data_IF_983133859604
#
_entry.id   IF_983133859604
#
_cell.length_a   1.000
_cell.length_b   1.000
_cell.length_c   1.000
_cell.angle_alpha   90.00
_cell.angle_beta   90.00
_cell.angle_gamma   90.00
#
_symmetry.space_group_name_H-M   'P 1'
#
loop_
_entity.id
_entity.type
_entity.pdbx_description
1 polymer ?
#
# COMPACT_ATOMS: atom_id res chain seq x y z
N UNK A 1 56.20 13.30 -2.32
CA UNK A 1 55.50 11.96 -1.51
C UNK A 1 53.76 11.96 -1.46
N UNK A 2 53.67 11.62 -2.58
CA UNK A 2 51.80 11.99 -2.68
C UNK A 2 50.97 10.52 -2.39
N UNK A 3 50.64 10.16 -1.52
CA UNK A 3 49.55 9.45 -1.06
C UNK A 3 48.39 9.27 -1.67
N UNK A 4 48.24 8.70 -2.85
CA UNK A 4 46.94 8.27 -3.86
C UNK A 4 45.88 7.48 -2.62
N UNK A 5 44.84 8.06 -2.38
CA UNK A 5 43.65 6.84 -1.49
C UNK A 5 43.30 6.30 -2.36
N UNK A 6 43.04 5.37 -2.36
CA UNK A 6 42.39 3.84 -3.45
C UNK A 6 41.07 4.06 -2.86
N UNK A 7 40.09 5.02 -3.13
CA UNK A 7 38.58 4.81 -2.79
C UNK A 7 38.07 3.45 -3.12
N UNK A 8 38.29 2.05 -2.93
CA UNK A 8 37.30 1.22 -3.21
C UNK A 8 36.51 0.80 -2.48
N UNK A 9 35.51 0.90 -2.91
CA UNK A 9 33.97 1.62 -2.78
C UNK A 9 33.68 0.35 -3.48
N UNK A 10 33.08 -0.35 -2.57
CA UNK A 10 32.63 -2.08 -3.46
C UNK A 10 31.63 -1.78 -4.04
N UNK A 11 31.34 -2.46 -5.18
CA UNK A 11 30.14 -1.49 -5.90
C UNK A 11 29.24 -3.11 -6.21
N UNK A 12 28.73 -3.34 -5.14
CA UNK A 12 27.83 -4.50 -4.86
C UNK A 12 26.81 -3.65 -5.04
N UNK A 13 26.21 -2.53 -6.12
CA UNK A 13 24.78 -2.44 -5.63
C UNK A 13 24.26 -3.90 -5.96
N UNK A 14 22.80 -3.86 -5.42
CA UNK A 14 21.98 -4.67 -5.27
C UNK A 14 21.51 -4.95 -6.93
N UNK A 15 22.09 -6.17 -7.86
CA UNK A 15 21.46 -6.02 -9.02
C UNK A 15 20.02 -5.50 -9.40
N UNK A 16 19.97 -4.65 -9.66
CA UNK A 16 18.80 -3.63 -10.88
C UNK A 16 17.40 -5.11 -10.45
N UNK A 17 16.29 -5.38 -9.81
CA UNK A 17 14.81 -6.51 -9.39
C UNK A 17 14.29 -5.57 -10.77
N UNK A 18 14.47 -6.51 -11.81
CA UNK A 18 13.46 -6.27 -12.68
C UNK A 18 12.29 -6.02 -12.52
N UNK A 19 11.36 -5.02 -12.97
CA UNK A 19 10.01 -4.66 -12.47
C UNK A 19 9.27 -5.75 -12.51
N UNK A 20 8.64 -6.68 -11.53
CA UNK A 20 7.72 -8.00 -12.02
C UNK A 20 6.08 -7.26 -12.60
N UNK A 21 5.76 -6.15 -12.40
CA UNK A 21 5.22 -6.03 -13.39
C UNK A 21 5.13 -6.14 -15.20
N UNK A 22 6.59 -6.13 -15.13
CA UNK A 22 7.50 -5.79 -16.61
C UNK A 22 7.69 -7.35 -17.23
N UNK A 23 7.53 -8.55 -16.17
CA UNK A 23 8.02 -9.57 -16.94
C UNK A 23 7.28 -10.29 -18.03
N UNK A 24 8.16 -10.68 -18.57
CA UNK A 24 6.70 -11.57 -19.83
C UNK A 24 5.79 -12.47 -19.43
N UNK A 25 4.29 -13.03 -19.83
CA UNK A 25 3.25 -13.47 -19.70
C UNK A 25 3.19 -14.49 -20.06
N UNK A 26 2.75 -15.92 -19.41
CA UNK A 26 2.32 -17.02 -20.09
C UNK A 26 1.20 -16.84 -21.13
N UNK A 27 1.05 -17.84 -22.12
CA UNK A 27 0.00 -17.78 -22.97
C UNK A 27 -1.45 -18.03 -22.48
N UNK A 28 -1.54 -18.49 -21.02
CA UNK A 28 -2.72 -18.69 -20.28
C UNK A 28 -3.13 -17.33 -19.62
N UNK A 29 -2.04 -16.70 -19.40
CA UNK A 29 -2.11 -15.56 -18.22
C UNK A 29 -2.81 -14.46 -19.08
N UNK A 30 -2.37 -13.97 -20.34
CA UNK A 30 -2.78 -13.43 -21.48
C UNK A 30 -4.31 -13.46 -22.35
N UNK A 31 -4.54 -15.19 -22.31
CA UNK A 31 -5.71 -15.33 -22.37
C UNK A 31 -6.85 -15.08 -21.19
N UNK A 32 -6.57 -14.88 -19.87
CA UNK A 32 -7.56 -14.21 -18.65
C UNK A 32 -7.23 -13.18 -19.14
N UNK A 33 -6.25 -12.30 -19.46
CA UNK A 33 -6.49 -10.70 -19.77
C UNK A 33 -7.33 -10.30 -20.63
N UNK A 34 -7.54 -11.21 -22.00
CA UNK A 34 -8.38 -11.27 -23.23
C UNK A 34 -9.66 -11.30 -22.43
N UNK A 35 -9.63 -12.30 -21.56
CA UNK A 35 -11.55 -12.83 -21.23
C UNK A 35 -11.61 -11.15 -20.72
N UNK A 36 -11.00 -10.83 -19.48
CA UNK A 36 -11.29 -9.81 -19.00
C UNK A 36 -12.06 -8.54 -19.94
N UNK A 37 -11.02 -8.14 -21.07
CA UNK A 37 -10.43 -7.46 -21.89
C UNK A 37 -11.63 -7.70 -23.16
N UNK A 38 -12.65 -8.80 -23.30
CA UNK A 38 -13.38 -9.03 -24.42
C UNK A 38 -14.83 -8.36 -24.26
N UNK A 39 -15.56 -8.33 -23.28
CA UNK A 39 -16.45 -7.65 -22.89
C UNK A 39 -16.62 -6.40 -23.57
N UNK A 40 -15.85 -5.67 -23.07
CA UNK A 40 -15.84 -3.86 -22.92
C UNK A 40 -15.24 -3.83 -24.30
N UNK A 41 -14.20 -4.89 -25.12
CA UNK A 41 -13.98 -4.24 -26.70
C UNK A 41 -15.28 -4.50 -27.41
N UNK A 42 -16.28 -5.35 -27.00
CA UNK A 42 -17.52 -5.44 -27.52
C UNK A 42 -18.71 -4.51 -27.24
N UNK A 43 -18.40 -3.04 -26.75
CA UNK A 43 -19.72 -2.55 -25.88
C UNK A 43 -20.04 -2.67 -25.35
N UNK A 44 -19.87 -4.06 -24.16
CA UNK A 44 -20.59 -4.28 -22.99
C UNK A 44 -20.17 -3.00 -22.04
N UNK A 45 -20.98 -2.22 -21.59
CA UNK A 45 -20.30 -1.06 -20.88
C UNK A 45 -19.90 -1.02 -19.25
N UNK A 46 -19.63 -2.19 -19.25
CA UNK A 46 -19.41 -2.33 -18.01
C UNK A 46 -18.31 -3.79 -17.84
N UNK A 47 -17.49 -3.49 -16.91
CA UNK A 47 -16.12 -4.77 -16.70
C UNK A 47 -17.16 -6.11 -16.12
N UNK A 48 -16.69 -7.38 -16.63
CA UNK A 48 -17.39 -8.60 -16.31
C UNK A 48 -17.00 -8.79 -15.02
N UNK A 49 -18.23 -9.48 -14.54
CA UNK A 49 -18.29 -10.68 -13.62
C UNK A 49 -17.35 -11.55 -13.41
N UNK A 50 -16.16 -12.47 -12.49
CA UNK A 50 -15.45 -13.41 -12.67
C UNK A 50 -16.39 -14.69 -12.98
N UNK A 51 -17.25 -15.09 -13.12
CA UNK A 51 -18.11 -16.06 -13.43
C UNK A 51 -17.70 -16.45 -14.80
N UNK A 52 -18.16 -14.41 -15.56
CA UNK A 52 -18.11 -14.96 -16.68
C UNK A 52 -16.84 -14.95 -17.24
N UNK A 53 -15.36 -14.35 -16.77
CA UNK A 53 -14.12 -14.67 -16.88
C UNK A 53 -13.50 -16.09 -17.16
N UNK A 54 -14.07 -16.72 -15.70
CA UNK A 54 -13.66 -18.02 -15.57
C UNK A 54 -14.24 -19.19 -16.51
N UNK A 55 -15.49 -19.25 -17.00
CA UNK A 55 -16.21 -20.07 -18.12
C UNK A 55 -16.09 -19.73 -19.08
N UNK A 56 -14.91 -18.25 -19.40
CA UNK A 56 -14.67 -18.27 -20.84
C UNK A 56 -13.56 -18.87 -21.29
N UNK A 57 -12.67 -18.51 -20.00
CA UNK A 57 -11.44 -19.68 -20.00
C UNK A 57 -11.51 -21.08 -20.23
N UNK A 58 -12.64 -21.57 -19.35
CA UNK A 58 -12.12 -22.84 -19.75
C UNK A 58 -13.32 -23.22 -20.85
N UNK A 59 -13.92 -22.57 -21.19
CA UNK A 59 -14.37 -22.92 -23.01
C UNK A 59 -12.99 -23.12 -23.93
N UNK A 60 -12.04 -22.57 -23.57
CA UNK A 60 -10.72 -22.43 -24.12
C UNK A 60 -9.88 -23.44 -24.45
N UNK A 61 -8.36 -23.50 -24.61
CA UNK A 61 -7.91 -24.63 -24.76
C UNK A 61 -8.15 -25.63 -23.31
N UNK A 62 -7.72 -26.49 -23.06
CA UNK A 62 -7.89 -27.59 -22.55
C UNK A 62 -7.20 -27.88 -21.43
N UNK A 63 -5.82 -26.73 -21.21
CA UNK A 63 -5.19 -26.41 -20.48
C UNK A 63 -5.64 -26.13 -19.05
N UNK A 64 -6.73 -25.33 -19.14
CA UNK A 64 -7.00 -24.21 -17.87
C UNK A 64 -7.92 -25.02 -17.08
N UNK A 65 -7.63 -25.33 -15.82
CA UNK A 65 -8.69 -26.27 -15.08
C UNK A 65 -9.15 -25.34 -13.77
N UNK A 66 -8.31 -24.03 -13.45
CA UNK A 66 -8.66 -23.17 -12.41
C UNK A 66 -8.30 -21.78 -13.13
N UNK A 67 -9.19 -21.08 -13.23
CA UNK A 67 -8.98 -20.00 -13.94
C UNK A 67 -8.21 -18.96 -12.04
N UNK A 68 -8.80 -19.32 -11.20
CA UNK A 68 -8.41 -18.64 -9.57
C UNK A 68 -6.83 -18.79 -9.75
N UNK A 69 -6.13 -20.06 -9.81
CA UNK A 69 -4.84 -19.86 -9.71
C UNK A 69 -3.87 -19.67 -10.78
N UNK A 70 -4.47 -19.08 -12.12
CA UNK A 70 -3.73 -18.37 -12.73
C UNK A 70 -3.79 -17.18 -12.19
N UNK A 71 -4.94 -16.12 -12.46
CA UNK A 71 -5.24 -14.89 -11.48
C UNK A 71 -4.40 -14.83 -10.63
N UNK A 72 -3.91 -15.99 -9.70
CA UNK A 72 -3.03 -15.52 -8.48
C UNK A 72 -1.76 -16.18 -8.44
N UNK A 73 -1.42 -16.27 -9.74
CA UNK A 73 0.17 -16.28 -10.61
C UNK A 73 0.50 -15.18 -11.30
N UNK A 74 -0.90 -13.86 -11.69
CA UNK A 74 -0.44 -12.90 -11.99
C UNK A 74 1.14 -12.04 -11.23
N UNK A 75 1.74 -11.37 -11.99
CA UNK A 75 2.80 -10.40 -10.99
C UNK A 75 1.89 -9.73 -10.18
N UNK A 76 2.02 -9.15 -9.02
CA UNK A 76 1.84 -8.33 -8.29
C UNK A 76 2.72 -7.44 -7.75
N UNK A 77 2.53 -6.38 -7.80
CA UNK A 77 3.07 -5.11 -6.59
C UNK A 77 2.93 -5.23 -5.35
N UNK A 78 3.90 -6.08 -4.35
CA UNK A 78 3.45 -5.33 -2.92
C UNK A 78 2.77 -3.93 -2.42
N UNK A 79 1.78 -4.01 -2.11
CA UNK A 79 0.88 -2.90 -1.56
C UNK A 79 1.61 -1.82 -0.69
N UNK A 80 2.11 -0.98 -0.85
CA UNK A 80 2.89 -0.13 0.26
C UNK A 80 1.86 0.18 1.74
N UNK A 81 0.81 0.21 1.27
CA UNK A 81 -0.11 0.69 2.18
C UNK A 81 -0.96 -0.92 2.68
N UNK A 82 -0.50 -1.92 2.25
CA UNK A 82 -1.60 -3.25 2.40
C UNK A 82 -1.72 -3.60 4.32
N UNK A 83 -1.39 -2.62 4.61
CA UNK A 83 -2.33 -3.02 5.85
C UNK A 83 -3.11 -2.05 6.48
N UNK A 84 -3.57 -1.16 5.63
CA UNK A 84 -5.09 -0.27 5.91
C UNK A 84 -6.55 -1.26 5.39
N UNK A 85 -7.43 -1.68 6.04
CA UNK A 85 -8.68 -2.15 5.82
C UNK A 85 -9.00 -2.18 4.41
N UNK A 86 -8.38 -1.41 3.56
CA UNK A 86 -8.36 -0.81 1.83
C UNK A 86 -7.05 -1.44 1.16
N UNK A 87 -6.23 -1.49 2.02
CA UNK A 87 -4.53 -1.97 1.01
C UNK A 87 -4.89 -2.92 0.02
N UNK A 88 -4.99 -3.14 -0.90
CA UNK A 88 -4.70 -3.72 -2.11
C UNK A 88 -3.62 -4.15 -2.91
N UNK A 89 -2.57 -5.05 -3.15
CA UNK A 89 -1.71 -5.17 -3.76
C UNK A 89 -2.07 -4.60 -4.86
N UNK A 90 -1.09 -3.83 -5.41
CA UNK A 90 -1.49 -3.65 -7.29
C UNK A 90 -1.00 -4.46 -7.68
N UNK A 91 -1.54 -5.03 -9.23
CA UNK A 91 -1.50 -6.12 -10.33
C UNK A 91 -1.69 -5.40 -11.45
N UNK A 92 -1.62 -6.55 -11.95
CA UNK A 92 -2.47 -6.47 -13.87
C UNK A 92 -3.81 -6.31 -13.72
N UNK A 93 -4.56 -7.29 -12.80
CA UNK A 93 -6.10 -7.73 -12.61
C UNK A 93 -6.29 -6.66 -11.31
N UNK A 94 -7.58 -5.95 -10.67
CA UNK A 94 -8.32 -5.22 -10.17
C UNK A 94 -9.41 -6.47 -9.60
N UNK A 95 -10.11 -6.25 -8.67
CA UNK A 95 -11.54 -7.19 -7.94
C UNK A 95 -11.92 -6.09 -7.78
N UNK A 96 -13.39 -5.90 -7.66
CA UNK A 96 -14.16 -5.39 -6.31
C UNK A 96 -14.51 -5.80 -4.75
N UNK A 97 -14.62 -7.28 -4.59
CA UNK A 97 -14.26 -7.83 -3.60
C UNK A 97 -13.16 -7.40 -2.58
N UNK A 98 -13.39 -7.84 -1.48
CA UNK A 98 -12.58 -7.43 -0.86
C UNK A 98 -12.03 -8.87 -0.07
N UNK A 99 -12.51 -10.07 -0.19
CA UNK A 99 -12.43 -11.17 -0.05
C UNK A 99 -10.95 -11.45 -0.33
N UNK A 100 -10.23 -12.88 0.52
CA UNK A 100 -8.89 -13.57 0.21
C UNK A 100 -9.19 -14.31 -1.37
N UNK A 101 -10.31 -14.66 -2.25
CA UNK A 101 -10.49 -15.14 -3.50
C UNK A 101 -11.27 -14.19 -4.02
N UNK A 102 -11.44 -14.48 -5.30
CA UNK A 102 -12.33 -13.83 -6.38
C UNK A 102 -13.87 -14.63 -6.38
N UNK A 103 -15.07 -13.82 -5.71
CA UNK A 103 -16.45 -14.51 -5.50
C UNK A 103 -16.69 -14.81 -6.75
N UNK A 104 -17.82 -15.50 -7.58
CA UNK A 104 -18.41 -15.53 -8.70
C UNK A 104 -19.25 -14.03 -9.97
N UNK A 105 -19.50 -13.38 -8.84
CA UNK A 105 -20.54 -12.29 -8.69
C UNK A 105 -19.34 -11.12 -8.47
N UNK A 106 -18.34 -11.34 -8.38
CA UNK A 106 -16.99 -9.89 -8.07
C UNK A 106 -16.83 -9.37 -9.37
N UNK A 107 -17.01 -8.48 -9.57
CA UNK A 107 -16.20 -7.51 -10.91
C UNK A 107 -14.93 -7.50 -11.15
N UNK A 108 -14.16 -7.94 -12.30
CA UNK A 108 -12.75 -8.08 -12.28
C UNK A 108 -12.59 -6.80 -13.65
N UNK A 109 -11.31 -6.15 -13.86
CA UNK A 109 -10.91 -5.49 -14.80
C UNK A 109 -9.46 -5.30 -14.64
N UNK A 110 -9.25 -4.36 -15.65
CA UNK A 110 -7.42 -3.98 -15.92
C UNK A 110 -7.34 -2.82 -15.37
N UNK A 111 -5.92 -2.67 -14.77
CA UNK A 111 -5.04 -1.67 -14.91
C UNK A 111 -4.25 -1.35 -15.84
N UNK A 112 -3.73 -0.30 -15.65
CA UNK A 112 -2.56 0.30 -16.44
C UNK A 112 -1.81 -0.60 -17.36
N UNK A 113 -1.23 -1.63 -15.68
CA UNK A 113 -0.37 -2.63 -15.85
C UNK A 113 -0.77 -3.95 -17.12
N UNK A 114 -1.91 -4.11 -16.24
CA UNK A 114 -2.76 -5.05 -17.31
C UNK A 114 -3.09 -4.64 -18.71
N UNK A 115 -3.42 -3.59 -19.42
CA UNK A 115 -3.21 -2.90 -20.69
C UNK A 115 -1.59 -3.15 -21.14
N UNK A 116 -0.84 -2.63 -20.73
CA UNK A 116 0.17 -2.94 -21.28
C UNK A 116 0.97 -4.15 -21.76
N UNK A 117 0.62 -5.51 -20.65
CA UNK A 117 0.90 -6.82 -20.81
C UNK A 117 -0.12 -7.09 -21.98
N UNK A 118 -1.40 -6.62 -22.34
CA UNK A 118 -2.33 -7.74 -22.94
C UNK A 118 -2.28 -6.58 -24.52
N UNK A 119 -1.09 -5.18 -24.59
CA UNK A 119 -1.00 -4.79 -25.33
C UNK A 119 0.47 -6.01 -26.44
N UNK A 120 0.65 -6.73 -25.87
CA UNK A 120 1.55 -7.82 -26.43
C UNK A 120 0.62 -8.53 -27.77
N UNK A 121 -0.63 -8.66 -27.49
CA UNK A 121 -1.55 -9.55 -28.42
C UNK A 121 -2.67 -8.15 -28.94
N UNK A 122 -2.67 -7.19 -28.24
CA UNK A 122 -3.19 -6.09 -29.12
C UNK A 122 -2.89 -4.77 -28.79
N UNK A 123 -1.40 -4.55 -29.54
CA UNK A 123 -1.26 -3.32 -30.33
C UNK A 123 -1.80 -1.55 -29.76
N UNK A 124 -3.16 -1.73 -30.35
CA UNK A 124 -4.24 -0.41 -29.76
C UNK A 124 -3.78 -0.02 -28.26
N UNK A 125 -3.88 -1.27 -27.55
CA UNK A 125 -4.14 -0.92 -25.69
C UNK A 125 -3.09 -0.11 -25.20
N UNK A 126 -1.82 -0.23 -25.92
CA UNK A 126 -0.39 0.20 -25.59
C UNK A 126 -0.84 1.89 -25.29
N UNK A 127 -1.54 2.15 -26.81
CA UNK A 127 -1.57 3.64 -26.70
C UNK A 127 -2.82 4.32 -25.49
N UNK A 128 -3.91 3.36 -25.24
CA UNK A 128 -4.74 3.29 -24.25
C UNK A 128 -3.86 3.92 -22.80
N UNK A 129 -3.06 2.81 -22.72
CA UNK A 129 -2.19 2.82 -21.17
C UNK A 129 -1.41 3.79 -21.18
N UNK A 130 -0.56 4.34 -22.23
CA UNK A 130 0.12 5.58 -22.81
C UNK A 130 -0.94 6.77 -21.89
N UNK A 131 -2.00 7.04 -22.83
CA UNK A 131 -2.81 8.04 -22.18
C UNK A 131 -3.56 7.89 -20.98
N UNK A 132 -4.01 6.78 -20.21
CA UNK A 132 -4.09 6.92 -18.86
C UNK A 132 -3.09 7.20 -18.37
N UNK A 133 -2.04 6.82 -18.47
CA UNK A 133 -1.07 7.24 -17.63
C UNK A 133 -0.20 8.49 -17.68
N UNK A 134 -1.16 9.44 -18.83
CA UNK A 134 -0.29 10.60 -19.34
C UNK A 134 -1.85 11.89 -18.42
N UNK A 135 -2.89 10.98 -18.03
CA UNK A 135 -3.68 11.11 -17.17
C UNK A 135 -2.85 11.82 -16.05
N UNK A 136 -2.77 10.77 -15.47
CA UNK A 136 -1.93 10.63 -13.51
C UNK A 136 -0.97 11.87 -13.82
N UNK A 137 -0.11 12.38 -14.90
CA UNK A 137 0.76 12.98 -14.67
C UNK A 137 0.47 14.34 -14.96
N UNK A 138 -0.80 14.74 -15.69
CA UNK A 138 -1.30 15.93 -15.75
C UNK A 138 -1.72 16.25 -14.29
N UNK A 139 -2.42 15.11 -13.90
CA UNK A 139 -2.96 15.67 -12.33
C UNK A 139 -2.00 15.67 -11.50
N UNK A 140 -0.55 15.06 -11.41
CA UNK A 140 0.93 15.19 -10.74
C UNK A 140 1.17 16.87 -11.19
N UNK A 141 1.22 17.24 -12.06
CA UNK A 141 1.28 18.71 -12.89
C UNK A 141 0.07 19.21 -12.06
N UNK A 142 -0.57 19.26 -12.47
CA UNK A 142 -1.75 20.47 -11.65
C UNK A 142 -1.86 20.57 -10.31
N UNK A 143 -1.24 19.82 -9.89
CA UNK A 143 -0.72 20.03 -8.05
C UNK A 143 0.45 20.32 -7.75
N UNK A 144 1.27 20.15 -8.51
CA UNK A 144 2.79 20.53 -8.52
C UNK A 144 2.61 22.32 -8.42
N UNK A 145 1.52 22.84 -9.74
CA UNK A 145 1.34 23.98 -10.13
C UNK A 145 0.24 24.62 -8.99
N UNK A 146 -0.22 23.61 -7.96
CA UNK A 146 -1.15 24.68 -7.22
C UNK A 146 -0.15 25.67 -6.31
N UNK A 147 -0.45 26.92 -6.26
CA UNK A 147 -0.29 27.74 -5.56
C UNK A 147 -0.13 28.05 -3.95
N UNK A 148 0.23 27.74 -2.85
CA UNK A 148 -0.24 28.00 -1.70
C UNK A 148 -0.56 28.53 -0.83
N UNK A 149 -2.09 28.78 -0.08
CA UNK A 149 -2.49 30.25 0.64
C UNK A 149 -1.57 29.68 2.05
N UNK A 150 -1.43 31.21 2.53
CA UNK A 150 -0.90 30.95 3.68
C UNK A 150 -2.19 30.99 4.78
N UNK A 151 -3.51 30.85 4.58
CA UNK A 151 -4.57 31.19 4.92
C UNK A 151 -5.65 30.23 5.14
N UNK A 152 -5.14 29.51 4.35
CA UNK A 152 -6.27 28.11 3.87
C UNK A 152 -5.84 27.04 3.23
N UNK A 153 -6.57 25.58 3.06
CA UNK A 153 -5.93 24.50 2.65
C UNK A 153 -6.48 25.03 1.48
N UNK A 154 -5.46 24.60 0.57
CA UNK A 154 -5.44 25.32 -1.16
C UNK A 154 -5.50 23.61 -1.73
N UNK A 155 -6.72 23.05 -2.42
CA UNK A 155 -6.98 21.89 -2.73
C UNK A 155 -7.00 21.72 -4.36
N UNK A 156 -6.48 21.41 -5.31
CA UNK A 156 -6.97 21.65 -6.78
C UNK A 156 -7.98 20.49 -7.31
N UNK A 157 -8.92 20.94 -7.64
CA UNK A 157 -10.49 20.02 -7.88
C UNK A 157 -10.29 20.35 -9.43
N UNK A 158 -9.69 19.21 -10.26
CA UNK A 158 -9.67 19.15 -12.02
C UNK A 158 -10.65 18.46 -12.06
N UNK A 159 -11.56 18.89 -13.37
CA UNK A 159 -12.18 18.32 -14.06
C UNK A 159 -11.78 17.03 -15.01
N UNK A 160 -11.95 15.97 -14.70
CA UNK A 160 -12.06 14.72 -15.82
C UNK A 160 -12.04 14.73 -16.98
N UNK A 161 -13.06 15.68 -17.28
CA UNK A 161 -14.06 15.27 -18.57
C UNK A 161 -13.38 15.47 -19.57
N UNK A 162 -12.09 16.41 -19.73
CA UNK A 162 -11.61 16.55 -21.01
C UNK A 162 -10.33 15.45 -21.12
N UNK A 163 -9.80 14.71 -19.77
CA UNK A 163 -9.17 13.24 -20.68
C UNK A 163 -9.88 12.79 -20.66
N UNK A 164 -11.28 12.35 -20.23
CA UNK A 164 -12.12 11.09 -20.79
C UNK A 164 -12.77 11.23 -22.15
N UNK A 165 -13.22 12.24 -22.48
CA UNK A 165 -13.66 12.70 -23.92
C UNK A 165 -12.68 12.18 -25.19
N UNK A 166 -11.43 12.17 -24.61
CA UNK A 166 -10.80 12.07 -25.83
C UNK A 166 -9.98 10.20 -25.67
N UNK A 167 -10.76 9.85 -24.68
CA UNK A 167 -11.02 7.98 -24.87
C UNK A 167 -12.31 7.57 -24.98
N UNK A 168 -13.33 8.75 -25.02
CA UNK A 168 -14.35 7.76 -25.22
C UNK A 168 -15.19 8.15 -26.48
N UNK A 169 -14.50 9.24 -27.64
CA UNK A 169 -14.84 9.37 -28.84
C UNK A 169 -14.16 8.33 -29.78
N UNK A 170 -13.01 7.91 -29.46
CA UNK A 170 -12.71 7.20 -30.49
C UNK A 170 -12.01 7.57 -31.38
N UNK A 171 -10.41 8.00 -30.98
CA UNK A 171 -9.52 9.00 -31.97
C UNK A 171 -8.70 7.80 -33.11
N UNK A 172 -8.11 8.24 -34.07
CA UNK A 172 -7.34 7.65 -35.03
C UNK A 172 -6.50 7.10 -34.39
N UNK A 173 -5.62 7.13 -32.99
CA UNK A 173 -4.78 6.91 -31.96
C UNK A 173 -5.95 5.39 -31.06
N UNK A 174 -6.94 5.69 -30.66
CA UNK A 174 -7.42 4.45 -30.17
C UNK A 174 -9.13 3.99 -31.00
N UNK A 175 -8.79 2.85 -31.22
CA UNK A 175 -9.73 2.63 -32.32
C UNK A 175 -11.42 1.66 -31.20
N UNK A 176 -11.21 1.85 -30.26
CA UNK A 176 -12.39 1.24 -29.48
C UNK A 176 -12.67 2.41 -28.47
N UNK A 177 -13.87 2.84 -28.42
CA UNK A 177 -14.22 3.71 -27.42
C UNK A 177 -14.11 3.34 -26.28
N UNK A 178 -14.02 4.18 -25.07
CA UNK A 178 -13.88 3.86 -23.53
C UNK A 178 -15.66 4.27 -23.25
N UNK A 179 -16.56 3.29 -22.49
CA UNK A 179 -17.34 3.71 -21.84
C UNK A 179 -16.00 5.03 -20.65
N UNK A 180 -17.14 5.77 -20.45
CA UNK A 180 -16.06 6.92 -19.54
C UNK A 180 -17.00 6.10 -17.71
N UNK A 181 -17.01 5.48 -17.50
CA UNK A 181 -17.62 4.84 -16.24
C UNK A 181 -16.13 3.59 -16.29
N UNK A 182 -16.08 3.03 -17.20
CA UNK A 182 -14.81 2.05 -17.26
C UNK A 182 -13.37 3.13 -17.26
N UNK A 183 -13.32 3.98 -17.79
CA UNK A 183 -12.35 4.84 -17.34
C UNK A 183 -11.84 5.72 -16.41
N UNK A 184 -13.03 6.16 -15.70
CA UNK A 184 -12.90 6.17 -14.25
C UNK A 184 -12.85 4.88 -13.16
N UNK A 185 -13.41 4.03 -13.35
CA UNK A 185 -12.64 2.30 -12.44
C UNK A 185 -11.41 2.21 -12.69
N UNK A 186 -10.57 2.17 -13.63
CA UNK A 186 -9.23 2.28 -14.34
C UNK A 186 -8.63 3.10 -13.26
N UNK A 187 -8.59 4.18 -13.36
CA UNK A 187 -8.16 5.98 -12.79
C UNK A 187 -8.18 5.43 -11.13
N UNK A 188 -9.21 4.65 -10.72
CA UNK A 188 -9.47 4.90 -9.32
C UNK A 188 -8.72 3.33 -8.44
N UNK A 189 -8.20 2.77 -9.74
CA UNK A 189 -7.79 1.58 -9.09
C UNK A 189 -6.39 1.46 -9.33
N UNK A 190 -5.70 2.40 -10.33
CA UNK A 190 -4.54 2.57 -10.07
C UNK A 190 -3.83 2.96 -8.96
N UNK A 191 -2.10 2.19 -8.85
CA UNK A 191 -1.09 2.47 -7.95
C UNK A 191 -1.23 3.72 -7.55
N UNK A 192 -1.22 4.90 -7.91
CA UNK A 192 -1.15 6.21 -8.07
C UNK A 192 -2.56 6.91 -7.05
N UNK A 193 -2.33 7.13 -6.06
CA UNK A 193 -2.85 7.77 -4.72
C UNK A 193 -4.04 8.47 -5.38
N UNK A 194 -5.09 8.32 -6.13
CA UNK A 194 -5.98 8.92 -7.20
C UNK A 194 -7.68 9.46 -6.21
N UNK A 195 -7.87 10.57 -5.39
CA UNK A 195 -9.20 10.94 -5.31
C UNK A 195 -10.18 11.08 -6.46
N UNK A 196 -10.87 10.59 -6.64
CA UNK A 196 -11.86 10.66 -7.99
C UNK A 196 -13.32 10.98 -7.11
N UNK A 197 -13.98 11.72 -7.25
CA UNK A 197 -15.30 12.31 -6.77
C UNK A 197 -16.39 11.83 -7.80
N UNK A 198 -16.94 11.02 -7.65
CA UNK A 198 -17.78 10.19 -8.68
C UNK A 198 -19.61 10.88 -8.49
N UNK A 199 -19.74 11.36 -7.15
CA UNK A 199 -21.34 12.32 -6.96
C UNK A 199 -20.73 13.57 -7.63
N UNK A 200 -20.33 14.29 -8.15
CA UNK A 200 -19.44 15.59 -9.16
C UNK A 200 -20.15 15.23 -10.46
N UNK A 201 -20.89 16.16 -10.84
CA UNK A 201 -21.36 16.27 -12.07
C UNK A 201 -21.04 17.90 -12.52
N UNK A 202 -19.36 17.83 -13.66
CA UNK A 202 -18.82 16.65 -13.79
C UNK A 202 -17.62 15.94 -13.39
N UNK A 203 -17.19 14.68 -13.31
CA UNK A 203 -16.45 13.67 -12.57
C UNK A 203 -14.51 14.49 -11.92
N UNK A 204 -14.73 14.55 -10.64
CA UNK A 204 -13.43 15.63 -10.57
C UNK A 204 -12.47 14.78 -9.96
N UNK A 205 -11.37 14.88 -10.56
CA UNK A 205 -10.01 14.47 -9.59
C UNK A 205 -9.54 15.65 -8.49
N UNK A 206 -9.08 15.05 -7.33
CA UNK A 206 -8.56 15.83 -6.03
C UNK A 206 -7.05 15.40 -6.17
N UNK A 207 -6.10 16.06 -6.80
CA UNK A 207 -4.57 15.63 -6.84
C UNK A 207 -3.94 16.03 -5.34
N UNK A 208 -3.68 14.99 -4.90
CA UNK A 208 -2.88 15.41 -3.83
C UNK A 208 -1.10 15.08 -3.69
N UNK A 209 -0.57 15.88 -2.81
CA UNK A 209 0.90 16.23 -2.57
C UNK A 209 1.50 14.62 -3.13
N UNK A 210 1.02 13.37 -2.91
CA UNK A 210 1.59 11.84 -3.09
C UNK A 210 1.41 11.68 -4.65
N UNK A 211 0.58 12.33 -5.92
CA UNK A 211 0.80 12.10 -7.06
C UNK A 211 2.05 12.77 -7.51
N UNK A 212 3.08 13.89 -6.79
CA UNK A 212 4.12 14.53 -7.11
C UNK A 212 5.17 13.07 -7.95
N UNK A 213 5.31 12.14 -7.39
CA UNK A 213 6.17 11.36 -8.17
C UNK A 213 6.07 11.07 -9.05
N UNK A 214 4.46 11.09 -9.89
CA UNK A 214 4.30 10.66 -10.95
C UNK A 214 4.14 12.18 -12.21
N UNK A 215 4.71 12.85 -11.60
CA UNK A 215 4.68 14.05 -12.43
C UNK A 215 5.76 13.77 -13.56
N UNK A 216 5.33 13.94 -14.90
CA UNK A 216 6.56 14.46 -16.12
C UNK A 216 6.72 12.65 -16.46
N UNK A 217 5.95 11.89 -16.28
CA UNK A 217 5.97 10.35 -17.20
C UNK A 217 5.55 10.65 -18.59
N UNK A 218 6.37 9.79 -19.28
CA UNK A 218 6.36 9.59 -20.56
C UNK A 218 5.61 8.65 -21.42
N UNK A 219 4.80 7.93 -20.52
CA UNK A 219 4.14 6.54 -20.69
C UNK A 219 4.08 5.65 -19.92
N UNK A 220 3.36 4.54 -20.26
CA UNK A 220 2.68 3.70 -19.11
C UNK A 220 4.07 2.82 -19.00
N UNK A 221 4.93 2.45 -19.44
CA UNK A 221 6.08 2.22 -19.05
C UNK A 221 6.75 2.54 -18.26
N UNK A 222 7.35 4.15 -18.10
CA UNK A 222 7.51 5.06 -17.54
C UNK A 222 6.81 4.73 -16.45
N UNK A 223 5.39 4.99 -16.09
CA UNK A 223 4.56 4.88 -14.73
C UNK A 223 4.68 3.15 -14.57
N UNK A 224 5.01 2.00 -14.95
CA UNK A 224 5.73 1.22 -14.31
C UNK A 224 6.78 1.28 -13.56
N UNK A 225 7.52 1.73 -14.28
CA UNK A 225 8.84 1.51 -13.44
C UNK A 225 8.89 2.81 -12.42
N UNK A 226 8.57 3.73 -12.62
CA UNK A 226 8.45 4.79 -11.31
C UNK A 226 7.35 3.61 -10.02
N UNK A 227 6.49 3.03 -10.40
CA UNK A 227 5.33 2.24 -9.17
C UNK A 227 6.50 1.09 -8.61
N UNK A 228 7.58 0.37 -9.70
CA UNK A 228 8.51 -0.58 -9.47
C UNK A 228 9.46 0.46 -7.97
N UNK A 229 10.23 2.04 -8.68
CA UNK A 229 11.23 2.34 -8.40
C UNK A 229 10.68 2.87 -6.55
N UNK A 230 9.47 3.13 -6.47
CA UNK A 230 9.13 3.73 -5.45
C UNK A 230 8.59 2.97 -4.00
N UNK A 231 8.04 1.71 -4.96
CA UNK A 231 8.40 0.09 -4.04
C UNK A 231 9.39 -0.16 -3.53
N UNK A 232 10.38 -0.13 -4.32
CA UNK A 232 11.33 -0.78 -3.67
C UNK A 232 12.45 0.37 -2.62
N UNK A 233 11.97 2.09 -2.84
CA UNK A 233 12.63 3.12 -1.87
C UNK A 233 12.21 2.90 -0.62
N UNK A 234 10.66 2.16 -0.37
CA UNK A 234 10.07 1.76 0.54
C UNK A 234 10.62 0.57 1.66
N UNK A 235 11.32 -0.57 0.46
CA UNK A 235 11.19 -1.59 0.62
C UNK A 235 13.03 -1.59 1.24
N UNK A 236 13.98 -0.06 1.00
CA UNK A 236 14.87 -0.37 1.46
C UNK A 236 15.09 -0.93 2.75
N UNK A 237 15.99 -1.68 3.34
CA UNK A 237 16.29 -2.18 4.83
C UNK A 237 16.27 -0.74 5.59
N UNK A 238 15.74 -0.87 6.73
CA UNK A 238 16.21 0.10 7.60
C UNK A 238 17.57 0.30 7.71
N UNK A 239 17.76 1.83 8.06
CA UNK A 239 19.24 1.93 8.19
C UNK A 239 19.63 0.86 9.95
N UNK A 240 20.77 0.35 9.75
CA UNK A 240 21.33 -0.55 10.73
C UNK A 240 21.16 0.51 12.13
N UNK A 241 20.18 0.26 12.53
CA UNK A 241 19.63 0.70 14.32
C UNK A 241 20.54 0.22 15.29
N UNK A 242 20.86 1.27 16.47
CA UNK A 242 21.60 0.29 17.86
C UNK A 242 20.21 -0.53 18.28
N UNK A 243 20.64 -1.47 18.83
CA UNK A 243 19.49 -2.62 19.23
C UNK A 243 18.46 -1.94 20.20
N UNK A 244 19.34 -0.17 21.27
CA UNK A 244 18.55 0.30 22.24
C UNK A 244 17.25 1.09 21.55
N UNK A 245 17.55 1.70 20.56
CA UNK A 245 16.47 2.60 19.71
C UNK A 245 15.11 2.22 19.86
N UNK A 246 14.70 1.04 19.81
CA UNK A 246 13.47 0.62 20.13
C UNK A 246 12.91 0.83 21.49
N UNK A 247 14.08 0.46 22.41
CA UNK A 247 13.41 0.84 23.79
C UNK A 247 13.50 2.51 23.76
N UNK A 248 14.20 3.35 23.49
CA UNK A 248 14.60 4.82 23.53
C UNK A 248 13.71 5.31 22.63
N UNK A 249 13.12 4.95 21.82
CA UNK A 249 11.82 5.46 20.78
C UNK A 249 10.43 5.63 21.82
N UNK A 250 10.50 3.98 22.23
CA UNK A 250 8.85 3.80 23.05
C UNK A 250 9.46 4.59 24.40
N UNK A 251 10.25 4.89 25.01
CA UNK A 251 10.18 5.88 26.34
C UNK A 251 9.63 7.59 25.85
N UNK A 252 10.44 7.70 24.75
CA UNK A 252 10.43 8.91 24.07
C UNK A 252 9.01 9.41 23.52
N UNK A 253 8.13 8.48 22.66
CA UNK A 253 6.96 8.66 22.44
C UNK A 253 6.10 8.65 23.55
N UNK A 254 6.50 8.28 24.57
CA UNK A 254 5.66 7.45 26.14
C UNK A 254 5.27 8.85 26.28
N UNK A 255 6.89 9.76 26.39
CA UNK A 255 6.97 11.28 27.42
C UNK A 255 6.00 12.05 26.53
N UNK A 256 6.18 12.33 24.69
CA UNK A 256 5.27 12.83 23.96
C UNK A 256 3.81 12.98 24.13
N UNK A 257 2.99 11.85 24.45
CA UNK A 257 1.66 11.58 25.23
C UNK A 257 1.64 11.77 25.99
N UNK A 258 2.13 11.86 27.13
CA UNK A 258 2.11 12.16 28.73
C UNK A 258 1.95 13.77 28.53
N UNK A 259 2.76 14.63 28.13
CA UNK A 259 2.67 15.79 28.21
C UNK A 259 2.02 16.55 27.28
N UNK A 260 1.36 15.65 25.95
CA UNK A 260 0.29 16.45 25.11
C UNK A 260 -1.57 16.87 25.75
N UNK A 261 -2.06 18.28 25.79
CA UNK A 261 -2.65 18.55 26.12
C UNK A 261 -3.71 17.78 25.70
N UNK A 262 -3.97 16.99 24.34
CA UNK A 262 -4.92 16.34 24.21
C UNK A 262 -5.09 15.17 24.46
N UNK A 263 -4.49 14.34 25.22
CA UNK A 263 -4.02 12.87 25.39
C UNK A 263 -4.81 12.77 26.76
N UNK A 264 -5.83 11.60 27.25
CA UNK A 264 -6.14 12.00 28.80
C UNK A 264 -5.73 11.25 29.24
N UNK A 265 -4.51 10.04 29.15
CA UNK A 265 -4.19 8.58 29.49
C UNK A 265 -2.81 8.56 30.06
N UNK A 266 -2.50 9.87 29.87
CA UNK A 266 -0.72 10.06 30.77
C UNK A 266 0.07 9.08 30.13
N UNK A 267 1.43 9.02 29.91
CA UNK A 267 1.91 8.24 29.56
C UNK A 267 1.45 6.83 28.23
N UNK A 268 1.91 6.86 27.12
CA UNK A 268 0.91 6.36 26.19
C UNK A 268 1.79 4.61 26.69
N UNK A 269 2.88 4.51 26.84
CA UNK A 269 3.61 2.84 27.56
C UNK A 269 3.44 3.12 29.20
N UNK A 270 2.75 1.97 29.97
CA UNK A 270 2.29 2.15 31.40
C UNK A 270 3.55 2.07 32.04
N UNK A 271 4.16 1.08 31.51
CA UNK A 271 5.90 0.98 32.02
C UNK A 271 6.02 0.04 31.16
N UNK A 272 7.61 0.34 30.65
CA UNK A 272 8.47 -0.25 29.69
C UNK A 272 9.44 -1.02 31.11
N UNK A 273 9.66 -2.38 31.80
CA UNK A 273 10.44 -2.94 32.39
C UNK A 273 11.88 -3.22 31.97
N UNK A 274 12.85 -3.34 32.93
CA UNK A 274 14.72 -3.08 32.17
C UNK A 274 14.34 -4.72 31.77
N UNK A 275 13.70 -5.49 32.01
CA UNK A 275 14.00 -6.92 31.32
C UNK A 275 13.43 -6.80 29.84
N UNK A 276 12.07 -6.43 30.27
CA UNK A 276 11.55 -5.99 28.83
C UNK A 276 12.16 -5.33 27.50
N UNK A 277 12.61 -4.47 27.69
CA UNK A 277 13.75 -3.12 27.15
C UNK A 277 15.25 -3.67 26.54
N UNK A 278 15.57 -4.89 27.42
CA UNK A 278 17.08 -5.32 27.02
C UNK A 278 16.38 -6.45 26.57
N UNK A 279 15.23 -7.15 26.79
CA UNK A 279 14.75 -8.66 25.35
C UNK A 279 14.73 -7.68 24.28
N UNK A 280 14.12 -6.80 24.37
CA UNK A 280 13.89 -5.95 22.29
C UNK A 280 15.99 -5.59 22.40
N UNK A 281 16.57 -5.21 23.03
CA UNK A 281 17.30 -4.64 22.58
C UNK A 281 18.90 -5.55 22.49
N UNK A 282 18.50 -6.90 22.73
CA UNK A 282 18.94 -8.06 22.26
C UNK A 282 18.69 -8.42 20.86
N UNK A 283 20.02 -8.86 20.38
CA UNK A 283 20.27 -9.68 18.99
C UNK A 283 19.64 -11.07 19.32
N UNK A 284 19.20 -11.85 17.99
CA UNK A 284 18.93 -13.07 17.41
C UNK A 284 19.41 -13.51 16.39
N UNK A 285 19.87 -14.72 17.00
CA UNK A 285 20.35 -16.11 15.87
C UNK A 285 19.70 -17.05 15.15
N UNK A 286 18.34 -16.93 16.22
CA UNK A 286 17.80 -18.45 16.07
C UNK A 286 16.18 -18.02 15.97
N UNK A 287 15.45 -18.93 14.96
CA UNK A 287 13.85 -18.77 15.23
C UNK A 287 13.55 -18.68 16.56
N UNK A 288 13.95 -19.28 17.54
CA UNK A 288 13.52 -19.27 19.25
C UNK A 288 13.27 -17.76 19.41
N UNK A 289 14.54 -17.66 19.29
CA UNK A 289 14.95 -16.18 20.03
C UNK A 289 14.12 -15.19 19.38
N UNK A 290 14.04 -15.34 18.07
CA UNK A 290 13.25 -14.77 17.46
C UNK A 290 11.92 -14.43 17.43
N UNK A 291 11.24 -15.58 17.75
CA UNK A 291 9.89 -15.89 18.22
C UNK A 291 9.46 -15.50 19.90
N UNK A 292 10.66 -15.60 20.70
CA UNK A 292 10.52 -14.54 21.71
C UNK A 292 10.62 -13.24 21.86
N UNK A 293 11.05 -12.64 20.85
CA UNK A 293 11.42 -11.38 20.91
C UNK A 293 10.21 -10.40 20.70
N UNK A 294 9.87 -11.54 19.65
CA UNK A 294 7.99 -11.19 19.18
C UNK A 294 6.90 -11.24 19.80
N UNK A 295 7.30 -12.28 21.11
CA UNK A 295 6.44 -12.45 22.31
C UNK A 295 6.53 -10.66 23.08
N UNK A 296 7.27 -10.80 23.73
CA UNK A 296 8.29 -9.72 24.23
C UNK A 296 7.89 -8.41 23.77
N UNK A 297 7.97 -7.84 22.40
CA UNK A 297 7.14 -6.90 21.88
C UNK A 297 5.58 -6.72 21.47
N UNK A 298 4.98 -8.13 21.39
CA UNK A 298 3.49 -8.15 21.15
C UNK A 298 3.08 -7.96 23.00
N UNK A 299 3.46 -8.33 24.01
CA UNK A 299 3.55 -7.81 25.26
C UNK A 299 3.37 -6.43 25.56
N UNK A 300 4.63 -5.34 24.76
CA UNK A 300 4.61 -4.12 25.13
C UNK A 300 3.20 -3.64 24.44
N UNK A 301 2.94 -4.02 23.18
CA UNK A 301 2.17 -3.33 22.39
C UNK A 301 1.09 -3.32 22.68
N UNK A 302 0.39 -4.60 23.71
CA UNK A 302 -0.79 -4.74 24.28
C UNK A 302 -0.92 -4.09 25.42
N UNK A 303 0.03 -3.82 26.37
CA UNK A 303 -0.12 -2.78 27.02
C UNK A 303 -0.12 -1.48 26.82
N UNK A 304 -0.22 -0.82 25.80
CA UNK A 304 -0.56 0.75 25.58
C UNK A 304 -2.11 1.27 26.13
N UNK A 305 -1.61 2.13 26.65
CA UNK A 305 -2.82 2.37 27.50
C UNK A 305 -3.57 3.76 26.00
N UNK A 306 -4.09 3.20 25.69
CA UNK A 306 -4.94 4.18 24.61
C UNK A 306 -6.70 4.41 24.75
N UNK A 307 -7.54 5.27 24.94
CA UNK A 307 -8.63 5.90 25.46
C UNK A 307 -9.68 4.82 24.88
N UNK A 308 -10.18 4.24 24.77
CA UNK A 308 -11.69 3.87 24.72
C UNK A 308 -12.60 4.40 24.08
N UNK A 309 -12.97 4.44 22.53
CA UNK A 309 -13.45 4.57 21.77
C UNK A 309 -14.48 5.21 22.15
N UNK A 310 -15.36 5.89 21.63
CA UNK A 310 -16.84 6.36 22.14
C UNK A 310 -17.73 5.54 21.32
N UNK A 311 -18.97 5.31 21.60
CA UNK A 311 -19.88 4.73 20.80
C UNK A 311 -20.04 4.93 19.37
N UNK A 312 -19.72 5.71 19.53
CA UNK A 312 -20.40 6.70 17.63
C UNK A 312 -18.88 6.56 16.90
N UNK A 313 -17.60 6.49 17.66
CA UNK A 313 -16.71 6.24 16.90
C UNK A 313 -16.43 4.60 16.49
N UNK A 314 -16.80 3.67 17.56
CA UNK A 314 -17.04 2.01 17.46
C UNK A 314 -18.26 1.95 16.37
N UNK A 315 -19.00 3.00 16.23
CA UNK A 315 -20.39 2.50 14.88
C UNK A 315 -19.70 3.12 13.80
N UNK A 316 -19.00 4.08 13.78
CA UNK A 316 -18.29 4.78 12.47
C UNK A 316 -17.51 3.81 11.74
N UNK A 317 -16.78 3.05 12.55
CA UNK A 317 -15.66 2.00 12.52
C UNK A 317 -15.47 0.79 12.00
N UNK A 318 -16.69 0.00 12.80
CA UNK A 318 -17.48 -1.28 12.37
C UNK A 318 -16.65 -1.82 13.35
N UNK A 319 -16.52 -1.19 14.42
CA UNK A 319 -15.37 -1.89 15.78
C UNK A 319 -16.44 -2.73 16.66
N UNK A 320 -15.78 -3.87 17.23
CA UNK A 320 -16.56 -4.19 18.67
C UNK A 320 -15.92 -3.47 19.80
N UNK A 321 -16.19 -3.78 21.00
CA UNK A 321 -16.13 -3.25 22.24
C UNK A 321 -14.63 -3.92 23.02
N UNK A 322 -14.20 -4.69 21.98
CA UNK A 322 -13.00 -5.42 22.49
C UNK A 322 -11.95 -5.22 21.51
N UNK A 323 -11.74 -3.81 20.29
CA UNK A 323 -10.80 -3.36 20.07
C UNK A 323 -9.23 -3.38 20.72
N UNK A 324 -8.20 -4.21 19.91
CA UNK A 324 -7.26 -4.05 21.38
C UNK A 324 -6.58 -2.93 20.96
N UNK A 325 -5.57 -2.50 21.50
CA UNK A 325 -5.10 -1.00 21.78
C UNK A 325 -4.44 -0.25 20.69
N UNK A 326 -3.96 -1.08 19.45
CA UNK A 326 -3.32 -0.45 17.95
C UNK A 326 -4.75 -0.04 17.54
N UNK A 327 -5.84 -0.99 17.16
CA UNK A 327 -6.85 -0.34 16.97
C UNK A 327 -7.32 0.85 17.11
N UNK A 328 -7.74 0.89 19.31
CA UNK A 328 -8.30 2.26 19.23
C UNK A 328 -6.91 3.37 18.86
N UNK A 329 -6.07 3.16 19.12
CA UNK A 329 -4.97 3.64 18.76
C UNK A 329 -5.13 4.43 17.37
N UNK A 330 -5.65 3.80 16.60
CA UNK A 330 -5.49 4.05 14.80
C UNK A 330 -6.82 4.77 15.13
N UNK A 331 -7.99 4.60 15.36
CA UNK A 331 -9.26 5.20 15.71
C UNK A 331 -8.90 6.84 15.94
N UNK A 332 -8.11 7.08 17.17
CA UNK A 332 -7.94 7.78 17.86
C UNK A 332 -7.33 8.80 17.18
N UNK A 333 -6.05 8.51 16.94
CA UNK A 333 -5.35 9.21 15.58
C UNK A 333 -5.99 9.82 14.25
N UNK A 334 -7.04 8.86 13.83
CA UNK A 334 -7.68 9.44 12.80
C UNK A 334 -8.86 10.32 12.82
N UNK A 335 -9.69 10.26 14.25
CA UNK A 335 -10.41 11.78 14.50
C UNK A 335 -9.58 12.83 15.15
N UNK A 336 -7.97 12.44 15.85
CA UNK A 336 -7.22 13.62 16.44
C UNK A 336 -6.75 14.55 15.11
N UNK A 337 -5.90 13.84 14.28
CA UNK A 337 -5.40 14.50 12.79
C UNK A 337 -6.31 15.29 12.25
N UNK A 338 -6.06 16.60 11.82
CA UNK A 338 -7.02 16.98 10.82
C UNK A 338 -6.90 16.84 9.52
N UNK A 339 -5.24 17.03 9.57
CA UNK A 339 -4.03 16.70 7.93
C UNK A 339 -4.61 15.49 7.93
N UNK A 340 -5.06 15.10 6.56
CA UNK A 340 -5.06 13.81 5.67
C UNK A 340 -4.09 13.07 5.64
N UNK A 341 -2.58 13.93 5.13
CA UNK A 341 -1.84 13.64 4.63
C UNK A 341 -1.08 12.80 5.78
N UNK A 342 -0.88 13.77 6.98
CA UNK A 342 -0.57 13.32 8.46
C UNK A 342 -1.38 12.19 9.01
N UNK A 343 -2.13 12.05 8.70
CA UNK A 343 -3.27 10.90 9.04
C UNK A 343 -3.01 9.50 8.36
N UNK A 344 -2.82 9.65 7.18
CA UNK A 344 -2.48 8.59 6.56
C UNK A 344 -1.09 7.80 7.09
N UNK A 345 -0.07 8.96 6.91
CA UNK A 345 1.38 8.53 7.60
C UNK A 345 0.99 7.94 9.13
N UNK A 346 0.00 8.87 9.87
CA UNK A 346 0.01 8.01 11.15
C UNK A 346 -0.48 6.85 11.33
N UNK A 347 -1.78 6.36 10.11
CA UNK A 347 -2.38 5.28 10.18
C UNK A 347 -1.59 3.86 9.94
N UNK A 348 -0.37 4.81 8.55
CA UNK A 348 0.54 3.77 7.97
C UNK A 348 1.20 2.96 8.65
N UNK A 349 1.81 3.97 9.67
CA UNK A 349 2.91 3.62 10.78
C UNK A 349 2.44 2.54 11.68
N UNK A 350 0.60 2.88 12.63
CA UNK A 350 -0.12 1.86 13.01
C UNK A 350 -0.03 0.67 12.48
N UNK A 351 0.02 0.20 11.28
CA UNK A 351 -0.11 -0.84 10.54
C UNK A 351 1.07 -1.41 10.23
N UNK A 352 2.38 -0.77 10.24
CA UNK A 352 3.74 -1.01 10.63
C UNK A 352 4.07 -2.28 11.88
N UNK A 353 3.25 -1.35 12.86
CA UNK A 353 3.45 -1.58 14.26
C UNK A 353 2.34 -3.67 14.51
N UNK A 354 1.64 -3.26 13.97
CA UNK A 354 0.40 -4.24 13.53
C UNK A 354 1.25 -5.29 13.37
N UNK A 355 1.40 -5.19 11.77
CA UNK A 355 2.20 -6.30 10.72
C UNK A 355 3.67 -7.01 11.95
N UNK A 356 4.01 -6.37 12.45
CA UNK A 356 4.88 -6.63 13.81
C UNK A 356 4.55 -7.60 14.64
N UNK A 357 3.16 -7.57 15.33
CA UNK A 357 2.78 -8.13 16.00
C UNK A 357 2.06 -9.47 15.23
N UNK A 358 1.63 -9.62 14.00
CA UNK A 358 1.14 -10.52 13.09
C UNK A 358 2.05 -11.48 12.81
N UNK A 359 3.22 -11.12 12.38
CA UNK A 359 4.82 -12.03 12.48
C UNK A 359 4.57 -13.37 13.70
N UNK A 360 3.83 -12.68 15.31
CA UNK A 360 4.34 -13.80 15.97
C UNK A 360 3.11 -14.81 15.60
N UNK A 361 2.23 -14.43 14.53
CA UNK A 361 1.24 -15.56 13.92
C UNK A 361 2.02 -17.05 13.46
N UNK A 362 2.65 -16.35 12.63
CA UNK A 362 3.84 -17.34 11.68
C UNK A 362 4.76 -18.07 12.61
N UNK A 363 4.78 -18.24 14.18
CA UNK A 363 5.51 -19.64 14.84
C UNK A 363 4.44 -20.26 15.88
N UNK A 364 3.14 -19.50 15.51
CA UNK A 364 2.58 -20.27 16.49
C UNK A 364 1.12 -21.37 16.22
N UNK A 365 0.66 -20.84 15.20
CA UNK A 365 -0.47 -21.31 14.23
C UNK A 365 -0.42 -22.22 12.80
N UNK A 366 -0.62 -23.31 12.49
CA UNK A 366 -0.72 -24.12 11.43
C UNK A 366 -2.22 -23.66 10.87
N UNK A 367 -2.08 -23.00 10.07
CA UNK A 367 -3.51 -22.91 8.82
C UNK A 367 -2.97 -21.81 7.93
N UNK A 368 -4.15 -22.15 6.88
CA UNK A 368 -3.76 -21.19 5.60
C UNK A 368 -4.27 -19.32 5.84
N UNK A 369 -4.48 -18.98 6.87
CA UNK A 369 -5.42 -17.18 6.71
C UNK A 369 -4.09 -17.03 8.53
N UNK A 370 -3.79 -17.85 8.93
CA UNK A 370 -2.85 -17.29 9.74
C UNK A 370 -0.92 -17.27 8.84
N UNK A 371 -1.03 -18.02 7.91
CA UNK A 371 0.16 -18.21 6.98
C UNK A 371 -0.13 -17.17 6.02
N UNK A 372 -0.77 -16.43 5.59
CA UNK A 372 -1.22 -15.40 4.03
C UNK A 372 -1.10 -14.34 5.18
N UNK A 373 -1.19 -13.94 6.13
CA UNK A 373 -1.49 -12.95 7.20
C UNK A 373 0.17 -12.67 7.79
N UNK A 374 1.18 -13.43 8.15
CA UNK A 374 2.88 -13.41 8.46
C UNK A 374 3.15 -13.40 6.65
N UNK A 375 2.83 -13.85 5.69
CA UNK A 375 3.74 -13.42 4.47
C UNK A 375 3.59 -12.16 4.05
N UNK A 376 1.57 -11.28 4.45
CA UNK A 376 1.59 -10.28 4.24
C UNK A 376 2.49 -9.67 5.13
N UNK A 377 2.59 -9.35 6.34
CA UNK A 377 3.20 -8.89 7.33
C UNK A 377 5.06 -8.66 6.90
N UNK A 378 5.69 -9.82 6.24
CA UNK A 378 6.96 -10.06 5.78
C UNK A 378 6.79 -8.90 4.60
N UNK A 379 6.43 -8.95 3.43
CA UNK A 379 6.19 -8.58 2.71
C UNK A 379 6.10 -6.39 2.94
N UNK A 380 5.29 -6.55 4.11
CA UNK A 380 5.46 -5.13 4.38
C UNK A 380 6.55 -4.76 5.45
N UNK A 381 6.87 -5.34 5.86
CA UNK A 381 8.13 -5.07 6.49
C UNK A 381 9.66 -5.10 6.11
N UNK A 382 9.40 -5.51 4.74
CA UNK A 382 10.51 -5.58 3.82
C UNK A 382 11.30 -6.85 4.78
N UNK A 383 10.67 -8.03 5.17
CA UNK A 383 11.75 -9.35 5.52
C UNK A 383 11.17 -10.77 4.11
N UNK A 384 12.28 -11.08 3.75
CA UNK A 384 11.65 -12.34 2.88
C UNK A 384 11.27 -13.28 3.94
N UNK A 385 10.18 -13.98 3.18
CA UNK A 385 9.34 -15.33 3.26
C UNK A 385 9.67 -16.30 2.58
N UNK A 386 9.97 -17.55 2.83
CA UNK A 386 10.48 -17.76 4.10
C UNK A 386 11.24 -17.18 4.81
N UNK A 387 11.22 -16.75 6.42
CA UNK A 387 12.90 -15.84 6.86
C UNK A 387 13.71 -17.55 7.02
N UNK A 388 15.16 -16.58 6.24
CA UNK A 388 16.33 -17.42 6.40
C UNK A 388 16.67 -16.84 7.20
N UNK A 389 16.96 -15.64 7.62
CA UNK A 389 18.25 -14.99 8.82
C UNK A 389 17.13 -14.40 9.74
N UNK A 390 16.90 -14.72 10.84
CA UNK A 390 16.20 -14.41 12.22
C UNK A 390 16.53 -13.09 12.39
N UNK A 391 18.73 -12.75 12.45
CA UNK A 391 19.07 -11.69 13.00
C UNK A 391 18.88 -10.56 12.52
N UNK A 392 18.83 -10.70 10.87
CA UNK A 392 18.59 -9.50 10.30
C UNK A 392 17.00 -9.21 10.20
N UNK A 393 15.99 -10.26 9.99
CA UNK A 393 14.44 -10.01 10.24
C UNK A 393 14.18 -9.40 11.41
N UNK A 394 15.30 -9.35 12.58
CA UNK A 394 14.83 -8.86 13.66
C UNK A 394 15.28 -7.40 13.72
N UNK A 395 16.32 -7.35 13.31
CA UNK A 395 16.85 -5.63 12.97
C UNK A 395 16.03 -4.96 12.13
N UNK A 396 15.25 -5.95 11.31
CA UNK A 396 13.83 -5.13 10.20
C UNK A 396 12.76 -4.58 11.20
N UNK A 397 12.05 -5.64 12.19
CA UNK A 397 11.41 -5.48 12.62
C UNK A 397 11.60 -4.38 13.98
N UNK A 398 12.67 -4.51 14.28
CA UNK A 398 13.03 -3.64 15.40
C UNK A 398 13.09 -2.15 14.81
N UNK A 399 13.83 -1.41 13.77
CA UNK A 399 14.20 -0.41 12.87
C UNK A 399 12.26 0.03 13.04
N UNK A 400 11.84 -0.72 11.97
CA UNK A 400 10.44 -0.22 11.39
C UNK A 400 9.41 -0.43 12.50
N UNK A 401 9.68 -1.10 13.63
CA UNK A 401 8.54 -0.38 14.52
C UNK A 401 9.23 0.93 15.55
N UNK A 402 10.17 0.97 15.39
CA UNK A 402 11.15 2.34 16.38
C UNK A 402 10.59 3.61 14.91
N UNK A 403 10.67 3.58 13.45
CA UNK A 403 10.14 4.41 12.97
C UNK A 403 8.77 4.49 12.64
N UNK A 404 7.80 3.75 12.99
CA UNK A 404 6.71 3.89 13.08
C UNK A 404 6.27 4.67 14.35
N UNK A 405 6.63 3.87 15.48
CA UNK A 405 6.18 5.09 16.71
C UNK A 405 7.14 7.05 16.83
N UNK A 406 8.27 6.85 16.00
CA UNK A 406 8.67 8.08 15.51
C UNK A 406 7.76 8.80 14.55
N UNK A 407 7.09 8.39 13.81
CA UNK A 407 6.17 8.76 13.13
C UNK A 407 4.93 8.96 13.82
N UNK A 408 4.52 8.37 14.35
CA UNK A 408 3.33 8.53 14.96
C UNK A 408 3.51 9.85 16.34
N UNK A 409 4.60 9.61 16.98
CA UNK A 409 4.96 10.78 17.91
C UNK A 409 5.13 12.48 16.89
N UNK A 410 5.91 12.27 15.55
CA UNK A 410 6.05 13.26 14.56
C UNK A 410 4.55 13.90 14.16
N UNK A 411 3.73 13.12 14.62
CA UNK A 411 2.22 13.61 13.67
C UNK A 411 1.79 14.20 14.63
N UNK A 412 1.74 13.34 15.87
CA UNK A 412 1.20 14.15 17.28
C UNK A 412 1.73 15.23 17.72
N UNK A 413 3.49 15.99 17.27
CA UNK A 413 3.70 16.94 17.99
C UNK A 413 3.37 17.74 16.87
N UNK A 414 3.19 17.40 15.94
CA UNK A 414 2.60 18.75 14.38
C UNK A 414 1.21 19.30 15.01
N UNK A 415 0.32 18.47 15.49
CA UNK A 415 -0.88 19.30 15.55
C UNK A 415 -1.03 20.69 16.54
N UNK A 416 -1.84 21.33 16.60
CA UNK A 416 -2.15 22.57 16.93
C UNK A 416 -2.40 22.32 18.23
N UNK A 417 -1.93 23.25 19.43
CA UNK A 417 -3.45 23.37 20.44
C UNK A 417 -4.34 23.71 20.34
N UNK A 418 -5.42 22.77 20.60
CA UNK A 418 -6.92 22.88 20.31
C UNK A 418 -7.21 23.74 21.65
N UNK A 419 -7.75 24.90 21.29
CA UNK A 419 -7.98 26.21 21.37
C UNK A 419 -9.63 26.17 22.04
N UNK A 420 -9.99 25.12 22.88
CA UNK A 420 -11.31 25.00 23.36
C UNK A 420 -11.93 26.12 23.79
#
# INVERSE_FOLDING_TARGET
MMTTVDDDLGDDAPTDLANPLLRPLEPVELDLLDAIWDPISRETAQWPVWDYVSRTLYKGPARVRDAGAILASLPIMPDPMAGSLFGRCYGLVWQSGNGPGVADDDHVGLTIAGFVRLSERHAPLRLLADSLSGIISSLAAAERDTVPDPRQVVRPNVPLTPFIRDLTTGTVSHSIPLPAQVVLDVLMREHAPLGVMLGAEPPVARPTMFLRPYGGLTGAEDYLERINFLSQRRQRPAPTRRGEELAQTLDYVSHVFAVHPAWPMGPLLGNLDLETAVTLAADVTTQVEFSHRLSALATVLSGLRVPKPDQEALQRHHLDSKAGPLIRLSVWLEDFIQDDGGRQRALGAVEDIRSANDLRVLAQHGGTKPRTRATQACSRLGIEDPIRNWGQAWETVRARVADAFDVVRQEMTAQPERND
#
